data_IF_901653926488
#
_entry.id   IF_901653926488
#
_cell.length_a   1.000
_cell.length_b   1.000
_cell.length_c   1.000
_cell.angle_alpha   90.00
_cell.angle_beta   90.00
_cell.angle_gamma   90.00
#
_symmetry.space_group_name_H-M   'P 1'
#
loop_
_entity.id
_entity.type
_entity.pdbx_description
1 polymer ?
#
# COMPACT_ATOMS: atom_id res chain seq x y z
N UNK A 1 -14.17 38.31 -30.84
CA UNK A 1 -13.97 37.40 -32.01
C UNK A 1 -13.54 36.18 -31.59
N UNK A 2 -12.40 36.23 -30.22
CA UNK A 2 -11.85 34.84 -30.18
C UNK A 2 -12.64 33.78 -29.35
N UNK A 3 -13.39 34.80 -28.37
CA UNK A 3 -13.67 33.94 -26.74
C UNK A 3 -14.75 32.76 -27.79
N UNK A 4 -15.65 33.02 -28.27
CA UNK A 4 -16.18 32.22 -29.00
C UNK A 4 -15.47 31.50 -29.97
N UNK A 5 -14.14 30.78 -30.50
CA UNK A 5 -13.69 29.81 -31.06
C UNK A 5 -12.96 29.43 -29.87
N UNK A 6 -12.71 29.56 -28.94
CA UNK A 6 -12.40 28.75 -27.65
C UNK A 6 -13.62 28.44 -26.76
N UNK A 7 -14.70 28.66 -26.97
CA UNK A 7 -15.81 28.02 -26.53
C UNK A 7 -16.36 26.39 -27.51
N UNK A 8 -16.32 26.59 -28.90
CA UNK A 8 -16.68 25.91 -29.77
C UNK A 8 -15.33 24.64 -29.71
N UNK A 9 -13.89 25.04 -29.59
CA UNK A 9 -12.98 24.05 -29.14
C UNK A 9 -13.39 23.05 -28.12
N UNK A 10 -13.93 23.73 -26.69
CA UNK A 10 -13.97 22.83 -25.60
C UNK A 10 -14.82 22.04 -25.69
N UNK A 11 -16.41 22.18 -26.80
CA UNK A 11 -17.34 21.42 -26.88
C UNK A 11 -17.11 20.54 -27.87
N UNK A 12 -16.11 20.67 -28.69
CA UNK A 12 -15.72 19.41 -29.75
C UNK A 12 -14.83 18.50 -29.15
N UNK A 13 -14.16 18.86 -28.05
CA UNK A 13 -13.67 17.84 -27.60
C UNK A 13 -14.62 16.93 -26.25
N UNK A 14 -15.44 17.59 -25.77
CA UNK A 14 -16.32 16.79 -25.06
C UNK A 14 -17.09 15.35 -26.07
N UNK A 15 -17.42 16.14 -27.29
CA UNK A 15 -17.78 14.89 -27.97
C UNK A 15 -17.16 13.43 -28.58
N UNK A 16 -15.68 13.84 -28.54
CA UNK A 16 -14.69 12.47 -28.78
C UNK A 16 -14.83 11.81 -27.57
N UNK A 17 -15.04 12.30 -26.46
CA UNK A 17 -14.62 11.28 -25.73
C UNK A 17 -16.21 10.25 -25.26
N UNK A 18 -17.14 10.77 -25.96
CA UNK A 18 -18.37 9.64 -26.20
C UNK A 18 -18.24 8.72 -27.06
N UNK A 19 -17.67 8.55 -27.61
CA UNK A 19 -17.39 7.34 -28.93
C UNK A 19 -18.23 6.71 -28.50
N UNK A 20 -19.49 6.04 -29.38
CA UNK A 20 -20.27 4.67 -29.39
C UNK A 20 -19.83 3.55 -29.00
N UNK A 21 -20.27 2.86 -27.89
CA UNK A 21 -20.77 1.76 -27.56
C UNK A 21 -21.36 1.17 -28.44
N UNK A 22 -20.67 -0.23 -28.98
CA UNK A 22 -21.38 -0.93 -30.01
C UNK A 22 -22.43 -2.27 -29.48
N UNK A 23 -23.39 -2.15 -30.24
CA UNK A 23 -24.91 -2.49 -29.94
C UNK A 23 -24.56 -4.11 -29.02
N UNK A 24 -25.08 -4.14 -28.35
CA UNK A 24 -25.03 -5.34 -27.82
C UNK A 24 -26.01 -6.37 -28.59
N UNK A 25 -25.33 -7.36 -28.97
CA UNK A 25 -25.95 -8.69 -29.93
C UNK A 25 -25.87 -9.86 -28.69
N UNK A 26 -27.03 -10.26 -28.52
CA UNK A 26 -27.62 -11.88 -28.09
C UNK A 26 -26.15 -12.92 -27.33
N UNK A 27 -26.58 -12.97 -26.02
CA UNK A 27 -27.01 -14.16 -25.75
C UNK A 27 -26.86 -15.37 -26.18
N UNK A 28 -25.76 -15.71 -25.84
CA UNK A 28 -25.72 -17.47 -25.64
C UNK A 28 -25.07 -18.37 -24.42
N UNK A 29 -25.95 -18.74 -23.29
CA UNK A 29 -25.91 -19.27 -22.31
C UNK A 29 -25.11 -20.62 -22.43
N UNK A 30 -23.74 -20.83 -22.01
CA UNK A 30 -23.33 -21.98 -21.45
C UNK A 30 -22.85 -22.11 -20.01
N UNK A 31 -23.40 -22.95 -19.22
CA UNK A 31 -23.77 -23.27 -18.18
C UNK A 31 -22.61 -23.30 -17.02
N UNK A 32 -22.30 -22.60 -15.86
CA UNK A 32 -21.47 -22.84 -14.53
C UNK A 32 -21.34 -24.81 -14.14
N UNK A 33 -20.31 -24.81 -14.23
CA UNK A 33 -20.18 -25.58 -13.00
C UNK A 33 -19.49 -25.63 -12.07
N UNK A 34 -20.51 -25.68 -10.83
CA UNK A 34 -20.17 -26.08 -9.90
C UNK A 34 -18.83 -26.59 -9.17
N UNK A 35 -17.94 -26.01 -8.26
CA UNK A 35 -17.14 -27.37 -7.92
C UNK A 35 -18.27 -28.56 -6.98
N UNK A 36 -17.61 -29.64 -7.07
CA UNK A 36 -18.32 -30.95 -6.30
C UNK A 36 -17.78 -30.91 -5.37
N UNK A 37 -18.40 -31.18 -4.42
CA UNK A 37 -18.83 -31.57 -2.86
C UNK A 37 -17.49 -33.01 -2.62
N UNK A 38 -17.22 -32.91 -1.94
CA UNK A 38 -16.51 -34.05 -1.82
C UNK A 38 -17.13 -35.59 -1.08
N UNK A 39 -17.65 -36.54 -1.96
CA UNK A 39 -18.37 -37.89 -1.55
C UNK A 39 -17.51 -38.32 -0.25
N UNK A 40 -18.14 -38.48 0.52
CA UNK A 40 -18.21 -39.78 1.63
C UNK A 40 -18.20 -40.91 0.59
N UNK A 41 -17.36 -42.29 1.50
CA UNK A 41 -17.41 -43.92 1.23
C UNK A 41 -16.37 -44.36 2.38
N UNK A 42 -17.23 -45.12 3.01
CA UNK A 42 -16.63 -45.69 4.36
C UNK A 42 -15.77 -47.07 4.02
N UNK A 43 -14.76 -47.35 5.02
CA UNK A 43 -14.89 -48.67 5.73
C UNK A 43 -14.37 -50.18 4.44
N UNK A 44 -13.42 -50.82 4.66
CA UNK A 44 -12.09 -51.59 5.82
C UNK A 44 -12.03 -52.51 4.75
N UNK A 45 -11.52 -53.65 5.84
CA UNK A 45 -9.70 -53.57 6.16
C UNK A 45 -8.49 -54.82 5.50
N UNK A 46 -7.31 -54.53 5.58
CA UNK A 46 -6.65 -55.55 6.22
C UNK A 46 -5.26 -55.58 6.11
N UNK A 47 -4.30 -55.68 7.32
CA UNK A 47 -3.13 -55.97 7.92
C UNK A 47 -2.15 -55.61 6.34
N UNK A 48 -0.37 -55.83 6.76
CA UNK A 48 -0.09 -56.11 8.05
C UNK A 48 1.57 -55.22 7.92
N UNK A 49 1.91 -54.43 8.70
CA UNK A 49 3.70 -54.44 9.70
C UNK A 49 4.51 -54.12 8.24
N UNK A 50 4.65 -52.95 9.48
CA UNK A 50 5.88 -52.09 9.62
C UNK A 50 6.25 -51.17 10.64
N UNK A 51 7.04 -51.45 11.45
CA UNK A 51 7.02 -50.69 12.90
C UNK A 51 6.57 -49.20 13.15
N UNK A 52 6.04 -48.57 14.00
CA UNK A 52 5.90 -47.47 14.43
C UNK A 52 7.09 -47.29 14.86
N UNK A 53 7.53 -46.01 14.26
CA UNK A 53 8.68 -44.54 15.22
C UNK A 53 8.15 -43.58 15.56
N UNK A 54 7.34 -43.60 16.88
CA UNK A 54 6.60 -42.50 17.76
C UNK A 54 8.07 -41.33 17.44
N UNK A 55 7.72 -40.66 17.05
CA UNK A 55 8.16 -39.15 16.71
C UNK A 55 7.18 -38.69 17.88
N UNK A 56 7.14 -38.52 19.08
CA UNK A 56 6.97 -37.75 20.45
C UNK A 56 6.79 -35.75 19.45
N UNK A 57 5.98 -35.06 19.51
CA UNK A 57 5.73 -33.68 19.09
C UNK A 57 6.88 -33.26 19.93
N UNK A 58 7.70 -32.76 19.62
CA UNK A 58 8.86 -31.67 20.27
C UNK A 58 8.17 -30.33 19.85
N UNK A 59 7.60 -30.11 20.72
CA UNK A 59 7.07 -27.97 20.88
C UNK A 59 8.50 -27.47 20.80
N UNK A 60 8.52 -27.28 19.72
CA UNK A 60 9.73 -26.04 19.25
C UNK A 60 9.45 -25.05 19.90
N UNK A 61 9.45 -25.12 21.56
CA UNK A 61 9.96 -23.73 22.14
C UNK A 61 11.80 -23.26 21.26
N UNK A 62 11.90 -22.44 20.49
CA UNK A 62 12.54 -21.83 20.11
C UNK A 62 12.41 -20.70 20.27
N UNK A 63 13.13 -20.25 21.20
CA UNK A 63 13.11 -18.71 21.56
C UNK A 63 13.33 -18.08 20.49
N UNK A 64 13.20 -17.16 19.67
CA UNK A 64 13.30 -16.51 18.70
C UNK A 64 14.47 -15.69 19.13
N UNK A 65 15.85 -15.73 18.57
CA UNK A 65 16.51 -15.01 18.93
C UNK A 65 16.00 -13.03 18.41
N UNK A 66 16.19 -12.57 19.45
CA UNK A 66 15.43 -10.96 19.69
C UNK A 66 16.66 -10.47 18.95
N UNK A 67 17.37 -10.82 17.86
CA UNK A 67 17.53 -9.85 16.68
C UNK A 67 16.93 -8.59 16.92
N UNK A 68 17.89 -7.23 17.47
CA UNK A 68 17.11 -6.05 17.84
C UNK A 68 17.32 -5.68 16.34
N UNK A 69 16.24 -5.81 15.25
CA UNK A 69 16.17 -5.09 13.87
C UNK A 69 16.15 -3.90 14.03
N UNK A 70 17.04 -3.03 13.30
CA UNK A 70 16.94 -1.68 13.34
C UNK A 70 15.67 -0.98 13.28
N UNK A 71 15.53 0.34 14.27
CA UNK A 71 14.41 0.49 13.99
C UNK A 71 14.14 0.97 12.62
N UNK A 72 13.04 0.49 12.19
CA UNK A 72 12.45 0.85 10.56
C UNK A 72 12.15 2.04 10.62
N UNK A 73 12.22 2.94 9.61
CA UNK A 73 10.84 4.23 9.79
C UNK A 73 9.49 3.87 9.62
N UNK A 74 8.93 4.32 9.68
CA UNK A 74 7.19 4.06 9.85
C UNK A 74 6.40 4.67 8.87
N UNK A 75 7.37 5.95 8.14
CA UNK A 75 6.64 5.97 6.68
C UNK A 75 7.65 5.13 5.51
N UNK A 76 7.23 5.07 4.72
CA UNK A 76 7.51 4.72 3.46
C UNK A 76 9.15 5.07 3.02
N UNK A 77 10.56 4.36 2.98
CA UNK A 77 11.69 4.81 3.36
C UNK A 77 11.98 5.41 1.57
N UNK A 78 11.54 4.95 0.66
CA UNK A 78 11.58 5.41 -0.05
C UNK A 78 11.09 6.93 -0.92
N UNK A 79 10.25 7.33 0.17
CA UNK A 79 9.84 8.36 -0.33
C UNK A 79 10.45 9.94 0.37
N UNK A 80 11.55 9.31 1.01
CA UNK A 80 13.08 10.11 1.06
C UNK A 80 13.90 10.37 -0.30
N UNK A 81 13.79 9.39 -0.26
CA UNK A 81 14.66 9.72 -2.07
C UNK A 81 14.07 10.02 -3.22
N UNK A 82 12.84 9.73 -2.90
CA UNK A 82 12.09 10.39 -4.13
C UNK A 82 11.92 12.31 -4.37
N UNK A 83 11.88 12.88 -2.72
CA UNK A 83 11.93 13.98 -2.27
C UNK A 83 13.08 14.87 -2.48
N UNK A 84 14.42 13.88 -2.02
CA UNK A 84 15.88 14.73 -1.79
C UNK A 84 16.38 14.66 -3.88
N UNK A 85 15.58 13.96 -4.85
CA UNK A 85 15.60 13.97 -6.19
C UNK A 85 14.79 14.90 -6.55
N UNK A 86 13.96 15.44 -6.06
CA UNK A 86 12.57 16.71 -6.44
C UNK A 86 11.74 15.82 -7.31
N UNK A 87 11.50 14.34 -7.00
CA UNK A 87 10.64 13.92 -7.62
C UNK A 87 8.86 14.27 -7.41
N UNK A 88 8.32 14.73 -8.61
CA UNK A 88 6.76 14.78 -8.47
C UNK A 88 6.09 13.74 -7.84
N UNK A 89 6.67 12.46 -7.63
CA UNK A 89 6.00 11.42 -6.83
C UNK A 89 5.67 11.59 -4.86
N UNK A 90 6.97 12.29 -4.78
CA UNK A 90 7.25 12.23 -3.19
C UNK A 90 6.00 13.09 -2.34
N UNK A 91 5.43 13.93 -2.78
CA UNK A 91 4.68 14.77 -1.78
C UNK A 91 3.15 13.64 -2.55
N UNK A 92 2.51 13.61 -3.66
CA UNK A 92 1.41 13.11 -3.40
C UNK A 92 1.27 11.97 -3.04
N UNK A 93 2.35 10.90 -2.86
CA UNK A 93 2.58 10.05 -1.99
C UNK A 93 2.11 10.29 -0.66
N UNK A 94 2.82 11.02 0.11
CA UNK A 94 2.30 11.78 1.37
C UNK A 94 0.75 12.00 1.61
N UNK A 95 0.45 12.56 0.93
CA UNK A 95 -1.29 13.03 0.72
C UNK A 95 -2.12 11.93 0.53
N UNK A 96 -1.80 10.95 -0.41
CA UNK A 96 -2.14 10.14 -0.15
C UNK A 96 -2.34 9.19 1.17
N UNK A 97 -1.05 9.32 1.57
CA UNK A 97 -1.24 8.13 3.17
C UNK A 97 -1.94 9.31 3.97
N UNK A 98 -2.08 10.51 3.99
CA UNK A 98 -3.14 11.23 5.12
C UNK A 98 -4.25 10.93 5.09
N UNK A 99 -4.64 10.35 3.74
CA UNK A 99 -6.03 10.14 3.30
C UNK A 99 -6.47 8.92 3.24
N UNK A 100 -5.62 7.86 3.47
CA UNK A 100 -6.08 6.35 3.88
C UNK A 100 -5.78 5.68 5.25
N UNK A 101 -4.98 6.73 5.73
CA UNK A 101 -4.43 6.58 7.31
C UNK A 101 -5.91 6.33 8.32
N UNK A 102 -6.08 5.25 8.97
CA UNK A 102 -6.93 5.86 10.21
C UNK A 102 -6.91 6.87 10.81
N UNK A 103 -8.95 7.34 10.50
CA UNK A 103 -8.61 9.07 11.31
C UNK A 103 -8.18 9.20 12.27
N UNK A 104 -7.97 8.08 13.21
CA UNK A 104 -7.31 8.81 14.39
C UNK A 104 -5.80 9.30 14.46
N UNK A 105 -5.49 8.49 13.63
CA UNK A 105 -3.96 8.98 13.38
C UNK A 105 -3.65 9.68 12.32
N UNK A 106 -4.84 9.97 11.35
CA UNK A 106 -4.66 11.46 10.33
C UNK A 106 -5.31 12.48 11.04
N UNK A 107 -5.94 12.46 12.08
CA UNK A 107 -6.18 13.70 12.99
C UNK A 107 -5.46 14.13 13.70
N UNK A 108 -4.24 13.06 14.36
CA UNK A 108 -3.23 13.62 15.03
C UNK A 108 -2.31 14.41 14.17
N UNK A 109 -1.84 14.21 12.65
CA UNK A 109 -0.90 14.51 11.54
C UNK A 109 -1.80 15.74 11.56
N UNK A 110 -2.65 16.29 11.19
CA UNK A 110 -3.10 17.46 10.89
C UNK A 110 -3.24 18.36 11.78
N UNK A 111 -3.16 17.47 13.61
CA UNK A 111 -3.60 18.67 14.39
C UNK A 111 -1.70 19.05 14.96
N UNK A 112 -0.81 18.06 14.49
CA UNK A 112 1.02 18.60 14.56
C UNK A 112 0.99 19.32 13.17
N UNK A 113 0.66 19.79 12.45
CA UNK A 113 0.78 20.52 11.25
C UNK A 113 -0.17 21.26 11.41
N UNK A 114 -1.08 21.75 12.18
CA UNK A 114 -2.05 22.67 12.70
C UNK A 114 -1.33 23.86 13.33
N UNK A 115 -0.83 22.52 14.91
CA UNK A 115 0.07 23.14 15.82
C UNK A 115 1.54 23.95 15.52
N UNK A 116 2.30 23.27 14.71
CA UNK A 116 3.23 23.84 14.16
C UNK A 116 3.12 25.34 12.87
N UNK A 117 2.01 25.53 12.41
CA UNK A 117 1.84 26.13 11.30
C UNK A 117 2.49 25.37 10.15
N UNK A 118 2.46 23.70 9.70
CA UNK A 118 2.96 23.16 8.65
C UNK A 118 1.88 22.71 7.89
N UNK A 119 2.65 22.57 6.02
CA UNK A 119 1.67 21.95 5.66
C UNK A 119 2.50 20.75 5.31
N UNK A 120 1.49 20.00 4.29
CA UNK A 120 2.12 18.76 3.97
C UNK A 120 3.85 18.20 2.93
N UNK A 121 4.18 19.45 2.57
CA UNK A 121 5.43 19.62 2.42
C UNK A 121 6.25 19.55 3.49
N UNK A 122 6.33 20.54 4.74
CA UNK A 122 6.91 20.91 5.49
C UNK A 122 6.24 19.04 6.30
N UNK A 123 5.72 19.00 6.65
CA UNK A 123 5.50 17.27 7.36
C UNK A 123 6.66 16.14 6.27
N UNK A 124 6.59 16.70 5.32
CA UNK A 124 7.35 15.62 4.09
C UNK A 124 9.06 15.59 4.56
N UNK A 125 9.24 17.32 5.08
CA UNK A 125 10.49 17.50 5.15
C UNK A 125 10.88 16.87 6.69
N UNK A 126 9.84 17.26 7.37
CA UNK A 126 9.86 16.49 8.84
C UNK A 126 10.35 15.13 9.06
N UNK A 127 9.47 14.23 8.50
CA UNK A 127 9.35 12.71 8.16
C UNK A 127 10.90 12.11 7.72
N UNK A 128 11.46 13.33 6.62
CA UNK A 128 12.86 12.69 5.86
C UNK A 128 13.86 13.24 6.60
N UNK A 129 14.45 14.36 7.79
CA UNK A 129 15.04 14.75 8.37
C UNK A 129 15.32 13.67 10.01
N UNK A 130 13.79 13.65 10.40
CA UNK A 130 13.83 12.77 11.13
C UNK A 130 14.34 10.56 10.88
N UNK A 131 14.20 10.30 9.35
CA UNK A 131 14.86 9.49 8.46
C UNK A 131 16.31 9.70 8.51
N UNK A 132 16.84 10.46 8.26
CA UNK A 132 18.13 10.75 8.47
C UNK A 132 19.10 10.58 9.66
N UNK A 133 17.87 10.66 10.61
CA UNK A 133 18.72 10.72 12.33
C UNK A 133 18.32 9.04 12.25
N UNK A 134 17.99 8.10 11.16
CA UNK A 134 17.57 7.07 11.80
C UNK A 134 16.19 6.77 12.62
N UNK A 135 15.33 7.72 13.09
CA UNK A 135 14.47 7.75 14.21
C UNK A 135 13.02 8.61 13.24
N UNK A 136 11.81 8.05 14.00
CA UNK A 136 10.79 8.66 13.39
C UNK A 136 10.32 10.33 14.03
N UNK A 137 10.03 10.81 13.38
CA UNK A 137 8.99 12.00 13.67
C UNK A 137 8.78 12.17 15.05
N UNK A 138 9.08 13.17 16.01
CA UNK A 138 9.46 13.42 17.10
C UNK A 138 7.56 13.43 18.14
N UNK A 139 6.86 13.46 16.78
CA UNK A 139 5.05 13.91 17.01
C UNK A 139 4.74 12.34 16.73
N UNK A 140 5.55 11.42 16.34
CA UNK A 140 5.40 9.83 16.74
C UNK A 140 5.46 8.92 17.79
N UNK A 141 6.48 9.88 18.39
CA UNK A 141 7.13 8.94 19.39
C UNK A 141 6.35 8.01 20.36
N UNK A 142 4.82 8.30 20.69
CA UNK A 142 4.33 7.66 21.23
C UNK A 142 3.01 6.48 20.61
N UNK A 143 3.27 6.43 19.35
CA UNK A 143 3.17 5.47 18.41
C UNK A 143 3.16 4.18 18.92
N UNK A 144 2.07 3.32 18.65
CA UNK A 144 2.18 1.89 19.41
C UNK A 144 3.37 1.52 17.68
N UNK A 145 3.81 -0.09 18.23
CA UNK A 145 3.97 -0.59 16.95
C UNK A 145 2.94 -0.89 15.67
N UNK A 146 1.92 -1.16 16.23
CA UNK A 146 0.81 -1.87 15.04
C UNK A 146 0.33 -0.03 14.24
N UNK A 147 0.28 1.55 15.11
CA UNK A 147 0.21 2.63 14.76
C UNK A 147 1.35 2.60 13.46
N UNK A 148 2.83 2.05 13.56
CA UNK A 148 4.08 2.49 12.87
C UNK A 148 3.94 1.80 11.54
N UNK A 149 3.23 0.23 11.98
CA UNK A 149 2.91 -0.58 10.74
C UNK A 149 2.08 -0.55 9.66
N UNK A 150 1.09 0.23 10.42
CA UNK A 150 0.10 0.93 9.51
C UNK A 150 0.18 2.11 7.95
N UNK A 151 1.06 2.74 9.20
CA UNK A 151 1.89 4.05 8.37
C UNK A 151 2.74 3.46 7.49
N UNK A 152 3.14 2.58 7.79
CA UNK A 152 4.14 2.15 6.93
C UNK A 152 3.65 1.74 5.49
N UNK A 153 2.78 0.68 6.14
CA UNK A 153 2.32 -0.34 4.66
C UNK A 153 1.32 0.57 3.88
N UNK A 154 0.05 1.79 4.58
CA UNK A 154 -0.52 2.42 4.29
C UNK A 154 0.59 3.44 2.93
N UNK A 155 1.83 3.95 3.05
CA UNK A 155 2.59 4.95 2.86
C UNK A 155 3.30 4.12 1.44
N UNK A 156 3.44 3.22 1.72
CA UNK A 156 3.97 2.00 0.87
C UNK A 156 3.31 1.71 -0.36
N UNK A 157 1.55 1.45 -0.01
CA UNK A 157 0.74 1.27 -1.03
C UNK A 157 0.82 2.86 -1.90
N UNK A 158 0.63 4.04 -1.22
CA UNK A 158 0.12 5.25 -1.25
C UNK A 158 1.58 5.22 -2.83
N UNK A 159 2.84 5.28 -2.30
CA UNK A 159 4.00 5.55 -3.23
C UNK A 159 3.71 4.42 -4.64
N UNK A 160 3.35 3.54 -4.75
CA UNK A 160 3.21 2.83 -5.44
C UNK A 160 2.24 2.82 -6.20
N UNK A 161 0.99 3.28 -6.14
CA UNK A 161 -0.22 3.86 -6.53
C UNK A 161 0.30 5.12 -7.56
N UNK A 162 0.94 6.32 -6.78
CA UNK A 162 1.38 7.19 -7.42
C UNK A 162 2.17 6.99 -8.25
N UNK A 163 3.30 6.07 -7.94
CA UNK A 163 4.26 6.43 -9.41
C UNK A 163 3.92 4.81 -10.11
N UNK A 164 3.83 5.60 -11.62
CA UNK A 164 3.53 4.54 -12.59
C UNK A 164 4.33 3.60 -13.04
N UNK A 165 5.76 3.83 -12.16
CA UNK A 165 6.95 2.91 -12.94
C UNK A 165 6.70 1.86 -11.95
N UNK A 166 7.75 1.31 -12.42
CA UNK A 166 8.03 -0.19 -11.71
C UNK A 166 8.99 0.07 -10.14
N UNK A 167 8.89 -0.51 -9.68
CA UNK A 167 9.82 -0.47 -7.99
C UNK A 167 11.22 -0.64 -8.05
N UNK A 168 12.17 -0.99 -9.53
CA UNK A 168 13.00 -1.17 -9.78
C UNK A 168 13.56 0.31 -10.88
N UNK A 169 12.67 0.79 -11.46
CA UNK A 169 13.05 1.70 -11.56
C UNK A 169 12.75 3.13 -10.90
N UNK A 170 12.00 2.93 -9.60
CA UNK A 170 12.33 3.78 -8.88
C UNK A 170 13.07 4.03 -7.88
N UNK A 171 13.78 2.81 -7.97
CA UNK A 171 15.11 2.99 -7.10
C UNK A 171 16.30 3.82 -8.18
N UNK A 172 15.76 3.52 -9.44
CA UNK A 172 16.87 4.30 -10.51
C UNK A 172 16.23 5.57 -10.40
N UNK A 173 15.48 6.19 -9.62
CA UNK A 173 15.08 7.83 -9.38
C UNK A 173 15.91 8.16 -8.36
N UNK A 174 16.71 7.43 -7.39
CA UNK A 174 17.01 8.04 -6.20
C UNK A 174 18.34 7.58 -5.99
N UNK A 175 19.14 8.84 -6.48
CA UNK A 175 20.54 8.70 -5.99
C UNK A 175 21.28 8.62 -4.76
#
# INVERSE_FOLDING_TARGET
MEIMWRLAYFLLSISLVFGNSPKLEKSTKKPQKAPKEPATATATPAQKGRKASTSTQAIQNKTTPKTTAAPKPSTDPIICGLKDNQSDFALPSLECTLQHLPQNLTDHWKAYMQTENKNESDLLTDICEAKKKGKNPDFMANYTENDKAMIHDTSTLCRIRHTAKSECEILNLIK
#
